data_IF_865217678520
#
_entry.id   IF_865217678520
#
_cell.length_a   1.000
_cell.length_b   1.000
_cell.length_c   1.000
_cell.angle_alpha   90.00
_cell.angle_beta   90.00
_cell.angle_gamma   90.00
#
_symmetry.space_group_name_H-M   'P 1'
#
loop_
_entity.id
_entity.type
_entity.pdbx_description
1 polymer ?
2 non-polymer ?
3 non-polymer ?
4 water ?
#
# COMPACT_ATOMS: atom_id res chain seq x y z
N UNK A 5 -14.09 11.23 10.15
CA UNK A 5 -14.11 12.02 8.89
C UNK A 5 -12.72 12.33 8.36
N UNK A 6 -12.59 12.41 7.04
CA UNK A 6 -11.28 12.69 6.42
C UNK A 6 -11.01 14.18 6.19
N UNK A 7 -9.80 14.60 6.55
CA UNK A 7 -9.33 15.97 6.37
C UNK A 7 -8.74 16.15 4.97
N UNK A 8 -9.56 16.54 4.00
CA UNK A 8 -9.08 16.74 2.63
C UNK A 8 -8.33 18.04 2.42
N UNK A 9 -8.24 18.86 3.47
CA UNK A 9 -7.39 20.04 3.45
C UNK A 9 -5.91 19.63 3.60
N UNK A 10 -5.67 18.55 4.32
CA UNK A 10 -4.32 18.00 4.49
C UNK A 10 -4.01 16.88 3.50
N UNK A 11 -4.95 15.95 3.33
CA UNK A 11 -4.77 14.81 2.42
C UNK A 11 -5.19 15.13 1.00
N UNK A 12 -4.30 15.78 0.27
CA UNK A 12 -4.47 16.02 -1.16
C UNK A 12 -3.10 16.15 -1.85
N UNK A 13 -3.10 16.06 -3.17
CA UNK A 13 -1.85 16.02 -3.95
C UNK A 13 -1.27 17.40 -4.28
N UNK A 14 -1.88 18.46 -3.76
CA UNK A 14 -1.36 19.82 -3.96
C UNK A 14 0.03 20.02 -3.32
N UNK A 15 0.27 19.31 -2.23
CA UNK A 15 1.51 19.40 -1.47
C UNK A 15 2.69 18.70 -2.12
N UNK A 16 2.42 17.97 -3.20
CA UNK A 16 3.46 17.14 -3.80
C UNK A 16 4.04 17.76 -5.06
N UNK A 17 5.34 17.50 -5.27
CA UNK A 17 6.12 18.12 -6.34
C UNK A 17 6.19 17.20 -7.56
N UNK A 18 6.08 17.80 -8.75
CA UNK A 18 6.24 17.08 -10.00
C UNK A 18 5.12 16.10 -10.27
N UNK A 19 5.46 15.02 -10.99
CA UNK A 19 4.49 14.01 -11.37
C UNK A 19 4.64 12.74 -10.53
N UNK A 20 3.62 11.90 -10.57
CA UNK A 20 3.64 10.61 -9.89
C UNK A 20 4.79 9.72 -10.37
N UNK A 21 4.98 9.62 -11.69
CA UNK A 21 6.10 8.85 -12.26
C UNK A 21 7.46 9.31 -11.71
N UNK A 22 7.66 10.63 -11.72
CA UNK A 22 8.87 11.26 -11.18
C UNK A 22 9.10 10.92 -9.72
N UNK A 23 8.07 11.12 -8.89
CA UNK A 23 8.17 10.86 -7.45
C UNK A 23 8.47 9.39 -7.16
N UNK A 24 7.78 8.48 -7.85
CA UNK A 24 7.99 7.06 -7.65
C UNK A 24 9.42 6.66 -8.03
N UNK A 25 9.93 7.17 -9.16
CA UNK A 25 11.30 6.87 -9.59
C UNK A 25 12.31 7.32 -8.53
N UNK A 26 12.16 8.54 -8.03
CA UNK A 26 13.05 9.10 -7.01
C UNK A 26 13.01 8.29 -5.72
N UNK A 27 11.79 7.98 -5.28
CA UNK A 27 11.56 7.21 -4.08
C UNK A 27 12.23 5.84 -4.14
N UNK A 28 11.96 5.09 -5.21
CA UNK A 28 12.56 3.77 -5.39
C UNK A 28 14.08 3.80 -5.49
N UNK A 29 14.63 4.84 -6.12
CA UNK A 29 16.08 5.00 -6.29
C UNK A 29 16.82 5.25 -4.96
N UNK A 30 16.12 5.80 -3.99
CA UNK A 30 16.64 5.97 -2.63
C UNK A 30 16.78 4.61 -1.94
N UNK A 31 15.92 3.66 -2.32
CA UNK A 31 15.98 2.31 -1.78
C UNK A 31 16.85 1.38 -2.63
N UNK A 32 17.51 1.94 -3.64
CA UNK A 32 18.37 1.17 -4.54
C UNK A 32 17.61 0.29 -5.50
N UNK A 33 16.40 0.73 -5.87
CA UNK A 33 15.56 -0.01 -6.78
C UNK A 33 15.25 0.80 -8.02
N UNK A 34 15.21 0.16 -9.18
CA UNK A 34 14.73 0.86 -10.37
C UNK A 34 13.19 0.77 -10.43
N UNK A 35 12.59 1.41 -11.42
CA UNK A 35 11.15 1.57 -11.51
C UNK A 35 10.37 0.26 -11.59
N UNK A 36 9.29 0.17 -10.81
CA UNK A 36 8.41 -1.00 -10.86
C UNK A 36 7.06 -0.66 -10.24
N UNK A 37 6.08 -1.54 -10.46
CA UNK A 37 4.76 -1.33 -9.85
C UNK A 37 4.89 -1.48 -8.34
N UNK A 38 4.54 -0.42 -7.63
CA UNK A 38 4.92 -0.28 -6.21
C UNK A 38 3.72 -0.40 -5.27
N UNK A 39 3.84 -1.33 -4.33
CA UNK A 39 2.81 -1.67 -3.35
C UNK A 39 3.33 -1.28 -1.97
N UNK A 40 2.53 -0.53 -1.22
CA UNK A 40 2.95 -0.13 0.12
C UNK A 40 2.00 -0.61 1.22
N UNK A 41 2.60 -0.99 2.35
CA UNK A 41 1.86 -1.31 3.56
C UNK A 41 2.33 -0.36 4.66
N UNK A 42 1.37 0.24 5.35
CA UNK A 42 1.65 1.04 6.55
C UNK A 42 0.74 0.64 7.70
N UNK A 43 1.33 0.13 8.76
CA UNK A 43 0.58 -0.29 9.91
C UNK A 43 1.39 -1.07 10.92
N UNK A 44 0.85 -1.20 12.13
CA UNK A 44 1.44 -2.02 13.17
C UNK A 44 1.73 -3.44 12.68
N UNK A 45 2.88 -3.98 13.09
CA UNK A 45 3.22 -5.38 12.87
C UNK A 45 2.68 -6.18 14.05
N UNK A 46 1.56 -6.87 13.85
CA UNK A 46 0.96 -7.75 14.86
C UNK A 46 0.46 -9.05 14.21
N UNK A 47 -0.12 -9.92 15.02
CA UNK A 47 -0.45 -11.29 14.60
C UNK A 47 -1.88 -11.47 14.05
N UNK A 48 -2.79 -10.60 14.48
CA UNK A 48 -4.19 -10.73 14.09
C UNK A 48 -5.02 -9.47 13.93
N UNK A 49 -4.34 -8.33 13.72
CA UNK A 49 -5.05 -7.05 13.56
C UNK A 49 -4.86 -6.41 12.19
N UNK A 50 -3.66 -5.92 11.90
CA UNK A 50 -3.39 -5.18 10.66
C UNK A 50 -3.02 -6.09 9.50
N UNK A 51 -2.63 -7.32 9.79
CA UNK A 51 -2.37 -8.31 8.75
C UNK A 51 -1.03 -8.29 8.06
N UNK A 52 0.00 -7.75 8.71
CA UNK A 52 1.35 -7.79 8.10
C UNK A 52 1.76 -9.23 7.80
N UNK A 53 1.36 -10.16 8.66
CA UNK A 53 1.61 -11.61 8.49
C UNK A 53 1.08 -12.12 7.14
N UNK A 54 -0.11 -11.67 6.78
CA UNK A 54 -0.76 -12.06 5.53
C UNK A 54 0.03 -11.51 4.35
N UNK A 55 0.47 -10.25 4.45
CA UNK A 55 1.28 -9.64 3.41
C UNK A 55 2.61 -10.36 3.22
N UNK A 56 3.29 -10.65 4.33
CA UNK A 56 4.59 -11.32 4.27
C UNK A 56 4.47 -12.73 3.68
N UNK A 57 3.40 -13.43 4.04
CA UNK A 57 3.12 -14.74 3.44
C UNK A 57 2.86 -14.61 1.95
N UNK A 58 2.12 -13.57 1.56
CA UNK A 58 1.82 -13.31 0.15
C UNK A 58 3.08 -13.03 -0.65
N UNK A 59 3.99 -12.24 -0.06
CA UNK A 59 5.28 -11.98 -0.70
C UNK A 59 6.07 -13.28 -0.90
N UNK A 60 6.05 -14.14 0.10
CA UNK A 60 6.74 -15.43 0.00
C UNK A 60 6.15 -16.26 -1.13
N UNK A 61 4.82 -16.29 -1.22
CA UNK A 61 4.11 -17.00 -2.30
C UNK A 61 4.51 -16.47 -3.69
N UNK A 62 4.60 -15.15 -3.81
CA UNK A 62 4.90 -14.52 -5.10
C UNK A 62 6.35 -14.63 -5.52
N UNK A 63 7.25 -14.82 -4.55
CA UNK A 63 8.69 -14.70 -4.80
C UNK A 63 9.28 -15.74 -5.76
N UNK A 64 8.55 -16.84 -5.98
CA UNK A 64 8.96 -17.88 -6.93
C UNK A 64 8.48 -17.61 -8.36
N UNK A 65 7.74 -16.50 -8.53
CA UNK A 65 7.21 -16.12 -9.84
C UNK A 65 8.07 -15.06 -10.51
N UNK A 66 8.21 -15.16 -11.82
CA UNK A 66 8.97 -14.17 -12.59
C UNK A 66 8.41 -12.77 -12.43
N UNK A 67 7.08 -12.67 -12.35
CA UNK A 67 6.40 -11.37 -12.24
C UNK A 67 6.76 -10.63 -10.95
N UNK A 68 7.25 -11.38 -9.96
CA UNK A 68 7.71 -10.80 -8.69
C UNK A 68 8.74 -9.69 -8.93
N UNK A 69 9.60 -9.88 -9.93
CA UNK A 69 10.68 -8.94 -10.26
C UNK A 69 10.17 -7.59 -10.72
N UNK A 70 8.93 -7.56 -11.20
CA UNK A 70 8.29 -6.33 -11.67
C UNK A 70 7.56 -5.59 -10.54
N UNK A 71 7.53 -6.20 -9.36
CA UNK A 71 6.88 -5.60 -8.20
C UNK A 71 7.91 -4.95 -7.28
N UNK A 72 7.48 -3.90 -6.58
CA UNK A 72 8.27 -3.30 -5.51
C UNK A 72 7.38 -3.26 -4.26
N UNK A 73 7.96 -3.58 -3.12
CA UNK A 73 7.23 -3.56 -1.84
C UNK A 73 7.87 -2.62 -0.83
N UNK A 74 7.05 -1.72 -0.29
CA UNK A 74 7.47 -0.84 0.79
C UNK A 74 6.61 -1.19 2.00
N UNK A 75 7.27 -1.64 3.08
CA UNK A 75 6.57 -2.19 4.25
C UNK A 75 6.92 -1.38 5.52
N UNK A 76 6.00 -0.54 5.95
CA UNK A 76 6.25 0.40 7.06
C UNK A 76 5.44 0.09 8.31
N UNK A 77 6.13 -0.05 9.44
CA UNK A 77 5.48 -0.23 10.73
C UNK A 77 6.39 -0.86 11.76
N UNK A 78 5.92 -0.90 13.00
CA UNK A 78 6.73 -1.49 14.06
C UNK A 78 5.89 -2.42 14.91
N UNK A 79 6.57 -3.18 15.76
CA UNK A 79 5.89 -4.00 16.73
C UNK A 79 6.80 -5.12 17.14
N UNK A 80 6.23 -6.32 17.12
CA UNK A 80 6.87 -7.55 17.51
C UNK A 80 8.27 -7.76 16.90
N UNK A 81 9.29 -8.03 17.75
CA UNK A 81 10.65 -8.33 17.29
C UNK A 81 10.70 -9.51 16.32
N UNK A 82 9.82 -10.49 16.54
CA UNK A 82 9.73 -11.65 15.64
C UNK A 82 9.18 -11.24 14.27
N UNK A 83 8.14 -10.41 14.25
CA UNK A 83 7.56 -9.95 13.00
C UNK A 83 8.50 -8.97 12.28
N UNK A 84 9.11 -8.06 13.03
CA UNK A 84 10.12 -7.17 12.45
C UNK A 84 11.29 -7.98 11.87
N UNK A 85 11.71 -9.02 12.58
CA UNK A 85 12.78 -9.92 12.10
C UNK A 85 12.43 -10.59 10.79
N UNK A 86 11.18 -11.05 10.69
CA UNK A 86 10.66 -11.67 9.48
C UNK A 86 10.68 -10.70 8.31
N UNK A 87 10.14 -9.50 8.50
CA UNK A 87 10.15 -8.45 7.48
C UNK A 87 11.58 -8.12 7.03
N UNK A 88 12.48 -7.97 8.00
CA UNK A 88 13.88 -7.69 7.70
C UNK A 88 14.55 -8.78 6.89
N UNK A 89 14.24 -10.04 7.22
CA UNK A 89 14.77 -11.19 6.50
C UNK A 89 14.37 -11.16 5.02
N UNK A 90 13.09 -10.89 4.75
CA UNK A 90 12.58 -10.79 3.38
C UNK A 90 13.22 -9.63 2.62
N UNK A 91 13.45 -8.52 3.31
CA UNK A 91 14.16 -7.37 2.77
C UNK A 91 15.58 -7.77 2.33
N UNK A 92 16.28 -8.53 3.15
CA UNK A 92 17.61 -9.00 2.79
C UNK A 92 17.59 -10.05 1.68
N UNK A 93 16.56 -10.90 1.67
CA UNK A 93 16.40 -11.93 0.64
C UNK A 93 16.02 -11.35 -0.74
N UNK A 94 15.22 -10.29 -0.73
CA UNK A 94 14.63 -9.74 -1.96
C UNK A 94 14.92 -8.25 -2.15
N UNK A 95 15.68 -7.94 -3.20
CA UNK A 95 16.10 -6.58 -3.51
C UNK A 95 14.97 -5.64 -3.89
N UNK A 96 13.77 -6.19 -4.09
CA UNK A 96 12.59 -5.37 -4.38
C UNK A 96 11.69 -5.18 -3.14
N UNK A 97 12.23 -5.46 -1.96
CA UNK A 97 11.50 -5.26 -0.70
C UNK A 97 12.25 -4.26 0.19
N UNK A 98 11.55 -3.22 0.61
CA UNK A 98 12.07 -2.25 1.58
C UNK A 98 11.21 -2.25 2.84
N UNK A 99 11.87 -2.35 3.99
CA UNK A 99 11.19 -2.39 5.27
C UNK A 99 11.66 -1.21 6.14
N UNK A 100 10.69 -0.48 6.70
CA UNK A 100 10.99 0.68 7.54
C UNK A 100 10.26 0.48 8.86
N UNK A 101 11.00 0.14 9.91
CA UNK A 101 10.40 -0.26 11.18
C UNK A 101 10.31 0.89 12.18
N UNK A 102 9.40 1.83 11.90
CA UNK A 102 9.21 3.01 12.76
C UNK A 102 7.97 3.76 12.30
N UNK A 103 7.54 4.72 13.11
CA UNK A 103 6.46 5.63 12.76
C UNK A 103 7.03 6.76 11.91
N UNK A 104 6.28 7.17 10.89
CA UNK A 104 6.65 8.33 10.08
C UNK A 104 5.57 9.39 10.25
N UNK A 105 5.93 10.65 10.06
CA UNK A 105 4.98 11.76 10.20
C UNK A 105 3.91 11.64 9.12
N UNK A 106 2.74 12.22 9.37
CA UNK A 106 1.69 12.18 8.36
C UNK A 106 2.08 12.90 7.06
N UNK A 107 2.96 13.90 7.15
CA UNK A 107 3.51 14.58 5.96
C UNK A 107 4.32 13.61 5.08
N UNK A 108 5.14 12.80 5.72
CA UNK A 108 5.91 11.77 5.03
C UNK A 108 4.97 10.72 4.40
N UNK A 109 4.03 10.23 5.21
CA UNK A 109 3.03 9.26 4.76
C UNK A 109 2.30 9.81 3.53
N UNK A 110 1.87 11.06 3.61
CA UNK A 110 1.16 11.74 2.51
C UNK A 110 1.96 11.68 1.20
N UNK A 111 3.24 12.03 1.29
CA UNK A 111 4.13 11.98 0.15
C UNK A 111 4.23 10.57 -0.42
N UNK A 112 4.33 9.58 0.47
CA UNK A 112 4.43 8.18 0.06
C UNK A 112 3.18 7.70 -0.68
N UNK A 113 1.99 8.02 -0.15
CA UNK A 113 0.74 7.66 -0.81
C UNK A 113 0.69 8.25 -2.23
N UNK A 114 1.21 9.46 -2.37
CA UNK A 114 1.24 10.15 -3.66
C UNK A 114 2.35 9.70 -4.59
N UNK A 115 3.12 8.70 -4.16
CA UNK A 115 4.32 8.23 -4.87
C UNK A 115 4.38 6.72 -5.08
N UNK A 116 3.33 6.01 -4.69
CA UNK A 116 3.27 4.56 -4.92
C UNK A 116 2.08 4.25 -5.84
N UNK A 117 1.99 3.00 -6.29
CA UNK A 117 0.87 2.60 -7.16
C UNK A 117 -0.33 2.12 -6.36
N UNK A 118 -0.07 1.24 -5.40
CA UNK A 118 -1.12 0.62 -4.59
C UNK A 118 -0.74 0.66 -3.12
N UNK A 119 -1.76 0.76 -2.26
CA UNK A 119 -1.58 0.59 -0.81
C UNK A 119 -2.34 -0.67 -0.40
N UNK A 120 -1.63 -1.58 0.26
CA UNK A 120 -2.20 -2.86 0.67
C UNK A 120 -2.64 -2.74 2.12
N UNK A 121 -3.92 -2.97 2.37
CA UNK A 121 -4.50 -2.84 3.70
C UNK A 121 -5.10 -4.18 4.10
N UNK A 122 -4.25 -5.13 4.55
CA UNK A 122 -4.67 -6.52 4.76
C UNK A 122 -5.26 -6.76 6.16
N UNK A 123 -6.01 -5.78 6.66
CA UNK A 123 -6.53 -5.81 8.03
C UNK A 123 -7.45 -6.99 8.32
N UNK A 124 -7.38 -7.49 9.56
CA UNK A 124 -8.39 -8.39 10.08
C UNK A 124 -9.45 -7.54 10.79
N UNK A 125 -8.99 -6.47 11.43
CA UNK A 125 -9.81 -5.57 12.22
C UNK A 125 -9.58 -4.12 11.76
N UNK A 126 -10.64 -3.48 11.26
CA UNK A 126 -10.54 -2.14 10.72
C UNK A 126 -11.88 -1.42 10.82
N UNK A 127 -12.20 -0.89 12.03
CA UNK A 127 -13.51 -0.29 12.22
C UNK A 127 -13.75 0.98 11.39
N UNK A 128 -12.70 1.79 11.20
CA UNK A 128 -12.87 3.08 10.52
C UNK A 128 -12.35 3.12 9.09
N UNK A 129 -11.18 2.56 8.86
CA UNK A 129 -10.57 2.53 7.52
C UNK A 129 -10.22 3.90 6.96
N UNK A 130 -10.03 4.87 7.85
CA UNK A 130 -9.64 6.23 7.46
C UNK A 130 -8.35 6.23 6.64
N UNK A 131 -7.50 5.24 6.88
CA UNK A 131 -6.28 4.99 6.10
C UNK A 131 -6.55 4.78 4.60
N UNK A 132 -7.60 4.03 4.28
CA UNK A 132 -8.00 3.81 2.89
C UNK A 132 -8.36 5.14 2.22
N UNK A 133 -9.14 5.95 2.92
CA UNK A 133 -9.58 7.25 2.40
C UNK A 133 -8.40 8.20 2.20
N UNK A 134 -7.44 8.15 3.12
CA UNK A 134 -6.25 9.00 3.03
C UNK A 134 -5.43 8.61 1.80
N UNK A 135 -5.16 7.31 1.66
CA UNK A 135 -4.45 6.78 0.50
C UNK A 135 -5.17 7.17 -0.80
N UNK A 136 -6.49 6.98 -0.82
CA UNK A 136 -7.32 7.30 -1.99
C UNK A 136 -7.29 8.78 -2.37
N UNK A 137 -7.35 9.65 -1.37
CA UNK A 137 -7.19 11.10 -1.57
C UNK A 137 -5.91 11.46 -2.33
N UNK A 138 -4.88 10.62 -2.19
CA UNK A 138 -3.59 10.89 -2.81
C UNK A 138 -3.32 10.05 -4.06
N UNK A 139 -4.36 9.34 -4.51
CA UNK A 139 -4.27 8.59 -5.75
C UNK A 139 -3.67 7.19 -5.64
N UNK A 140 -3.36 6.76 -4.41
CA UNK A 140 -2.92 5.38 -4.19
C UNK A 140 -4.14 4.45 -4.22
N UNK A 141 -4.06 3.39 -5.02
CA UNK A 141 -5.17 2.46 -5.23
C UNK A 141 -5.16 1.37 -4.15
N UNK A 142 -6.24 1.27 -3.36
CA UNK A 142 -6.25 0.27 -2.29
C UNK A 142 -6.50 -1.18 -2.73
N UNK A 143 -5.69 -2.09 -2.18
CA UNK A 143 -5.96 -3.53 -2.20
C UNK A 143 -6.18 -3.91 -0.73
N UNK A 144 -7.41 -4.30 -0.38
CA UNK A 144 -7.77 -4.36 1.04
C UNK A 144 -8.66 -5.53 1.44
N UNK A 145 -8.51 -5.97 2.69
CA UNK A 145 -9.43 -6.95 3.28
C UNK A 145 -10.84 -6.40 3.33
N UNK A 146 -11.80 -7.23 2.97
CA UNK A 146 -13.21 -6.84 3.02
C UNK A 146 -13.72 -6.89 4.46
N UNK A 147 -13.25 -5.95 5.28
CA UNK A 147 -13.64 -5.88 6.69
C UNK A 147 -14.00 -4.47 7.15
N UNK A 148 -14.82 -4.40 8.20
CA UNK A 148 -15.20 -3.14 8.83
C UNK A 148 -15.46 -2.02 7.85
N UNK A 149 -14.82 -0.88 8.09
CA UNK A 149 -15.00 0.33 7.29
C UNK A 149 -14.49 0.20 5.87
N UNK A 150 -13.50 -0.66 5.66
CA UNK A 150 -12.90 -0.87 4.32
C UNK A 150 -13.93 -1.33 3.30
N UNK A 151 -14.87 -2.15 3.77
CA UNK A 151 -16.01 -2.60 2.95
C UNK A 151 -16.86 -1.43 2.47
N UNK A 152 -16.99 -0.41 3.31
CA UNK A 152 -17.85 0.75 3.04
C UNK A 152 -17.16 1.71 2.05
N UNK A 153 -15.84 1.85 2.22
CA UNK A 153 -15.04 2.83 1.49
C UNK A 153 -14.65 2.34 0.09
N UNK A 154 -14.18 1.11 0.01
CA UNK A 154 -13.61 0.59 -1.23
C UNK A 154 -14.68 -0.06 -2.10
N UNK A 155 -14.67 0.33 -3.37
CA UNK A 155 -15.62 -0.16 -4.36
C UNK A 155 -14.86 -0.80 -5.52
N UNK A 156 -15.58 -1.51 -6.38
CA UNK A 156 -15.00 -2.08 -7.59
C UNK A 156 -14.48 -1.04 -8.59
N UNK A 157 -14.91 0.21 -8.43
CA UNK A 157 -14.45 1.31 -9.28
C UNK A 157 -13.18 1.95 -8.73
N UNK A 158 -12.83 1.62 -7.49
CA UNK A 158 -11.76 2.33 -6.79
C UNK A 158 -10.59 1.43 -6.33
N UNK A 159 -10.85 0.14 -6.13
CA UNK A 159 -9.80 -0.74 -5.62
C UNK A 159 -10.12 -2.21 -5.73
N UNK A 160 -9.35 -3.01 -5.00
CA UNK A 160 -9.53 -4.45 -4.98
C UNK A 160 -9.78 -4.91 -3.55
N UNK A 161 -10.87 -5.64 -3.36
CA UNK A 161 -11.17 -6.23 -2.06
C UNK A 161 -10.88 -7.72 -2.04
N UNK A 162 -10.33 -8.19 -0.93
CA UNK A 162 -9.98 -9.59 -0.73
C UNK A 162 -10.51 -10.08 0.61
N UNK A 163 -10.62 -11.40 0.76
CA UNK A 163 -11.01 -12.01 2.02
C UNK A 163 -9.87 -11.89 3.02
N UNK A 164 -10.19 -11.40 4.23
CA UNK A 164 -9.17 -11.23 5.27
C UNK A 164 -8.54 -12.57 5.65
N UNK A 165 -7.24 -12.54 5.95
CA UNK A 165 -6.52 -13.70 6.43
C UNK A 165 -6.13 -14.75 5.39
N UNK A 166 -6.22 -14.39 4.11
CA UNK A 166 -5.95 -15.33 3.02
C UNK A 166 -4.78 -14.85 2.14
N UNK A 167 -3.54 -15.31 2.44
CA UNK A 167 -2.34 -14.91 1.69
C UNK A 167 -2.41 -15.23 0.19
N UNK A 168 -3.00 -16.39 -0.14
CA UNK A 168 -3.25 -16.80 -1.52
C UNK A 168 -4.09 -15.82 -2.30
N UNK A 169 -5.23 -15.42 -1.74
CA UNK A 169 -6.12 -14.43 -2.37
C UNK A 169 -5.39 -13.09 -2.55
N UNK A 170 -4.63 -12.70 -1.53
CA UNK A 170 -3.86 -11.47 -1.60
C UNK A 170 -2.82 -11.52 -2.72
N UNK A 171 -2.04 -12.61 -2.75
CA UNK A 171 -1.05 -12.82 -3.81
C UNK A 171 -1.70 -12.72 -5.20
N UNK A 172 -2.85 -13.37 -5.38
CA UNK A 172 -3.62 -13.29 -6.63
C UNK A 172 -3.98 -11.84 -7.00
N UNK A 173 -4.42 -11.07 -6.00
CA UNK A 173 -4.85 -9.69 -6.19
C UNK A 173 -3.68 -8.79 -6.59
N UNK A 174 -2.52 -9.04 -5.97
CA UNK A 174 -1.29 -8.33 -6.27
C UNK A 174 -0.82 -8.58 -7.71
N UNK A 175 -0.93 -9.83 -8.16
CA UNK A 175 -0.60 -10.17 -9.56
C UNK A 175 -1.56 -9.50 -10.54
N UNK A 176 -2.84 -9.50 -10.19
CA UNK A 176 -3.89 -8.83 -10.96
C UNK A 176 -3.59 -7.32 -11.06
N UNK A 177 -3.24 -6.72 -9.92
CA UNK A 177 -2.93 -5.29 -9.85
C UNK A 177 -1.70 -4.95 -10.71
N UNK A 178 -0.67 -5.78 -10.60
CA UNK A 178 0.54 -5.62 -11.42
C UNK A 178 0.24 -5.49 -12.92
N UNK A 179 -0.73 -6.29 -13.37
CA UNK A 179 -1.01 -6.44 -14.79
C UNK A 179 -1.87 -5.31 -15.40
N UNK A 180 -2.44 -4.48 -14.54
CA UNK A 180 -3.32 -3.38 -14.99
C UNK A 180 -2.58 -2.40 -15.92
N UNK A 181 -3.27 -1.95 -16.96
CA UNK A 181 -2.74 -0.94 -17.87
C UNK A 181 -2.62 0.42 -17.20
N UNK A 182 -1.77 1.29 -17.74
CA UNK A 182 -1.64 2.66 -17.24
C UNK A 182 -2.97 3.42 -17.35
N UNK A 183 -3.71 3.18 -18.43
CA UNK A 183 -5.03 3.78 -18.59
C UNK A 183 -5.99 3.35 -17.47
N UNK A 184 -5.99 2.05 -17.17
CA UNK A 184 -6.79 1.53 -16.05
C UNK A 184 -6.34 2.06 -14.70
N UNK A 185 -5.03 2.12 -14.49
CA UNK A 185 -4.48 2.75 -13.29
C UNK A 185 -5.02 4.16 -13.14
N UNK A 186 -4.89 4.97 -14.20
CA UNK A 186 -5.37 6.35 -14.22
C UNK A 186 -6.86 6.48 -13.85
N UNK A 187 -7.69 5.60 -14.40
CA UNK A 187 -9.12 5.63 -14.08
C UNK A 187 -9.37 5.30 -12.60
N UNK A 188 -8.67 4.27 -12.08
CA UNK A 188 -8.74 3.94 -10.67
C UNK A 188 -8.40 5.13 -9.79
N UNK A 189 -7.29 5.81 -10.09
CA UNK A 189 -6.84 6.98 -9.32
C UNK A 189 -7.89 8.11 -9.32
N UNK A 190 -8.43 8.39 -10.49
CA UNK A 190 -9.50 9.37 -10.65
C UNK A 190 -10.70 9.05 -9.75
N UNK A 191 -11.15 7.79 -9.83
CA UNK A 191 -12.29 7.34 -9.02
C UNK A 191 -11.99 7.37 -7.52
N UNK A 192 -10.76 7.00 -7.16
CA UNK A 192 -10.31 7.05 -5.78
C UNK A 192 -10.44 8.44 -5.17
N UNK A 193 -9.87 9.43 -5.86
CA UNK A 193 -9.92 10.82 -5.42
C UNK A 193 -11.34 11.35 -5.34
N UNK A 194 -12.14 11.07 -6.37
CA UNK A 194 -13.57 11.42 -6.38
C UNK A 194 -14.30 10.87 -5.16
N UNK A 195 -14.14 9.56 -4.93
CA UNK A 195 -14.83 8.88 -3.83
C UNK A 195 -14.38 9.40 -2.47
N UNK A 196 -13.06 9.57 -2.31
CA UNK A 196 -12.49 10.10 -1.07
C UNK A 196 -12.95 11.53 -0.78
N UNK A 197 -13.09 12.33 -1.83
CA UNK A 197 -13.59 13.70 -1.74
C UNK A 197 -15.07 13.71 -1.35
N UNK A 198 -15.81 12.71 -1.82
CA UNK A 198 -17.24 12.57 -1.53
C UNK A 198 -17.50 12.21 -0.06
N UNK A 199 -16.51 11.64 0.60
CA UNK A 199 -16.58 11.39 2.05
C UNK A 199 -16.32 12.67 2.85
N UNK A 200 -16.05 13.75 2.13
CA UNK A 200 -16.03 15.12 2.67
C UNK A 200 -15.15 15.28 3.90
#
# INVERSE_FOLDING_TARGET
>A
GSHNGIDCSFWNESYLTGSRDERKKSLLSKFGMDEGVTFMFIGRFDRGQKGVDVLLKAIEILSSKKEFQEMRFIIIGKGDPELEGWARSLEEKHGNVKVITEMLSREFVRELYGSVDFVIIPSYFEPFGLVALEAMCLGAIPIASAVGGLRDIITNETGILVKAGDPGELANAILKALELSRSDLSKFRENCKKRAMSFS
#
